data_IF_858579701233
#
_entry.id   IF_858579701233
#
_cell.length_a   1.000
_cell.length_b   1.000
_cell.length_c   1.000
_cell.angle_alpha   90.00
_cell.angle_beta   90.00
_cell.angle_gamma   90.00
#
_symmetry.space_group_name_H-M   'P 1'
#
loop_
_entity.id
_entity.type
_entity.pdbx_description
1 polymer ?
#
# COMPACT_ATOMS: atom_id res chain seq x y z
N UNK A 1 -3.33 -18.64 -13.37
CA UNK A 1 -4.37 -18.72 -13.09
C UNK A 1 -5.31 -19.84 -12.05
N UNK A 2 -5.09 -20.52 -12.71
CA UNK A 2 -5.81 -22.41 -11.94
C UNK A 2 -4.84 -21.96 -10.25
N UNK A 3 -3.58 -21.75 -10.41
CA UNK A 3 -3.22 -21.91 -9.24
C UNK A 3 -3.03 -20.71 -8.13
N UNK A 4 -3.14 -19.56 -8.91
CA UNK A 4 -3.74 -18.24 -7.79
C UNK A 4 -5.34 -18.56 -7.20
N UNK A 5 -6.13 -18.94 -8.08
CA UNK A 5 -7.73 -19.42 -7.29
C UNK A 5 -7.34 -20.58 -6.19
N UNK A 6 -6.21 -21.29 -6.93
CA UNK A 6 -6.40 -22.43 -5.43
C UNK A 6 -5.31 -22.21 -4.41
N UNK A 7 -5.05 -20.93 -4.55
CA UNK A 7 -4.05 -20.78 -3.33
C UNK A 7 -5.06 -18.85 -2.42
N UNK A 8 -5.74 -18.80 -3.51
CA UNK A 8 -6.53 -17.63 -2.37
C UNK A 8 -8.29 -18.91 -2.12
N UNK A 9 -8.46 -19.97 -2.68
CA UNK A 9 -9.39 -21.22 -1.89
C UNK A 9 -8.59 -21.62 -0.68
N UNK A 10 -7.10 -22.14 -0.73
CA UNK A 10 -6.68 -22.10 0.40
C UNK A 10 -6.69 -21.52 1.57
N UNK A 11 -6.98 -20.27 1.32
CA UNK A 11 -6.40 -19.13 2.33
C UNK A 11 -7.40 -18.95 2.51
N UNK A 12 -8.77 -18.82 2.11
CA UNK A 12 -10.15 -18.82 2.62
C UNK A 12 -10.43 -19.79 4.00
N UNK A 13 -9.70 -21.16 3.41
CA UNK A 13 -10.02 -22.86 4.86
C UNK A 13 -9.35 -22.47 5.32
N UNK A 14 -8.01 -21.64 5.70
CA UNK A 14 -7.18 -21.60 6.97
C UNK A 14 -8.01 -20.98 8.18
N UNK A 15 -7.86 -21.88 9.05
CA UNK A 15 -9.00 -21.57 10.46
C UNK A 15 -8.39 -19.85 10.97
N UNK A 16 -6.97 -19.51 11.02
CA UNK A 16 -6.88 -18.80 11.36
C UNK A 16 -7.64 -17.47 10.38
N UNK A 17 -7.70 -17.22 8.92
CA UNK A 17 -8.30 -16.56 8.03
C UNK A 17 -9.75 -16.37 8.38
N UNK A 18 -10.13 -17.52 8.44
CA UNK A 18 -11.69 -17.79 8.99
C UNK A 18 -11.97 -16.71 10.20
N UNK A 19 -11.01 -16.94 11.07
CA UNK A 19 -11.37 -16.16 12.75
C UNK A 19 -11.12 -14.78 12.33
N UNK A 20 -10.29 -14.23 11.98
CA UNK A 20 -9.97 -12.99 11.24
C UNK A 20 -11.48 -12.44 10.68
N UNK A 21 -12.05 -13.05 9.46
CA UNK A 21 -12.69 -12.52 8.92
C UNK A 21 -14.46 -12.34 9.60
N UNK A 22 -14.31 -13.20 10.78
CA UNK A 22 -15.53 -13.69 11.69
C UNK A 22 -15.60 -11.51 12.73
N UNK A 23 -14.04 -11.58 12.65
CA UNK A 23 -13.92 -10.56 13.67
C UNK A 23 -13.44 -9.09 13.14
N UNK A 24 -12.81 -9.44 12.14
CA UNK A 24 -12.39 -7.92 11.28
C UNK A 24 -13.35 -7.65 9.88
N UNK A 25 -13.38 -6.71 9.07
CA UNK A 25 -13.81 -6.42 7.51
C UNK A 25 -12.14 -6.74 7.06
N UNK A 26 -12.02 -7.71 5.96
CA UNK A 26 -10.76 -7.51 5.12
C UNK A 26 -11.11 -6.38 3.93
N UNK A 27 -10.00 -5.38 4.17
CA UNK A 27 -10.10 -4.67 2.59
C UNK A 27 -8.80 -5.08 2.00
N UNK A 28 -8.27 -5.19 0.77
CA UNK A 28 -7.21 -5.50 0.06
C UNK A 28 -6.88 -5.00 -2.09
N UNK A 29 -6.00 -4.69 -1.92
CA UNK A 29 -5.27 -4.56 -2.87
C UNK A 29 -4.03 -5.67 -3.73
N UNK A 30 -4.09 -6.09 -4.58
CA UNK A 30 -2.68 -6.86 -5.31
C UNK A 30 -1.52 -6.12 -4.98
N UNK A 31 -0.70 -7.24 -5.19
CA UNK A 31 0.62 -6.88 -5.27
C UNK A 31 1.18 -7.72 -7.01
N UNK A 32 2.35 -8.32 -7.05
CA UNK A 32 2.92 -8.38 -7.97
C UNK A 32 2.28 -10.31 -8.51
N UNK A 33 2.62 -10.94 -7.21
CA UNK A 33 2.30 -12.28 -7.50
C UNK A 33 0.75 -12.92 -7.25
N UNK A 34 0.12 -12.19 -6.65
CA UNK A 34 -1.25 -12.28 -6.37
C UNK A 34 -2.15 -11.68 -7.93
N UNK A 35 -1.26 -10.59 -8.73
CA UNK A 35 -1.54 -10.13 -9.85
C UNK A 35 -1.46 -10.97 -10.85
N UNK A 36 -0.47 -11.78 -10.95
CA UNK A 36 0.25 -12.69 -11.99
C UNK A 36 1.49 -13.18 -11.82
N UNK A 37 2.42 -12.45 -12.00
CA UNK A 37 3.75 -12.81 -12.28
C UNK A 37 4.92 -11.40 -11.61
N UNK A 38 6.00 -12.08 -11.07
CA UNK A 38 7.10 -11.11 -10.30
C UNK A 38 7.37 -9.82 -11.27
N UNK A 39 6.91 -8.60 -10.54
CA UNK A 39 7.55 -7.27 -10.94
C UNK A 39 6.37 -7.00 -11.86
N UNK A 40 5.16 -7.94 -12.24
CA UNK A 40 4.60 -7.33 -13.70
C UNK A 40 3.86 -6.06 -13.35
N UNK A 41 3.35 -5.41 -14.67
CA UNK A 41 2.14 -4.52 -14.98
C UNK A 41 1.31 -4.73 -16.11
N UNK A 42 1.42 -3.42 -16.60
CA UNK A 42 -0.05 -3.34 -17.79
C UNK A 42 0.09 -4.41 -18.91
N UNK A 43 0.88 -4.98 -19.33
CA UNK A 43 1.41 -5.70 -20.62
C UNK A 43 1.12 -6.82 -20.00
N UNK A 44 0.65 -7.95 -18.38
CA UNK A 44 0.30 -8.85 -17.99
C UNK A 44 -0.93 -9.28 -19.02
N UNK A 45 -0.98 -10.58 -19.67
CA UNK A 45 -2.38 -10.85 -20.45
C UNK A 45 -3.48 -11.12 -19.51
N UNK A 46 -3.41 -11.92 -18.64
CA UNK A 46 -4.25 -12.13 -18.03
C UNK A 46 -4.67 -11.32 -16.51
N UNK A 47 -4.72 -10.00 -16.33
CA UNK A 47 -4.71 -9.65 -15.72
C UNK A 47 -6.48 -8.99 -15.25
N UNK A 48 -7.40 -9.33 -16.30
CA UNK A 48 -8.52 -9.16 -16.31
C UNK A 48 -8.59 -10.63 -15.08
N UNK A 49 -8.48 -11.19 -15.64
CA UNK A 49 -8.59 -12.54 -14.93
C UNK A 49 -8.19 -12.74 -13.59
N UNK A 50 -7.00 -12.11 -13.65
CA UNK A 50 -6.11 -12.22 -11.94
C UNK A 50 -7.37 -10.99 -11.05
N UNK A 51 -7.92 -10.00 -11.70
CA UNK A 51 -8.95 -9.04 -10.99
C UNK A 51 -9.74 -9.79 -10.22
N UNK A 52 -10.51 -10.40 -11.46
CA UNK A 52 -11.68 -11.17 -10.66
C UNK A 52 -11.41 -12.26 -9.36
N UNK A 53 -10.79 -12.74 -9.98
CA UNK A 53 -10.32 -13.39 -8.66
C UNK A 53 -9.74 -12.78 -7.53
N UNK A 54 -9.15 -11.69 -7.03
CA UNK A 54 -8.89 -11.04 -6.29
C UNK A 54 -10.39 -10.13 -5.63
N UNK A 55 -11.18 -10.14 -6.64
CA UNK A 55 -12.82 -9.45 -6.06
C UNK A 55 -13.31 -10.70 -5.40
N UNK A 56 -13.36 -11.87 -6.19
CA UNK A 56 -14.28 -13.07 -5.74
C UNK A 56 -13.56 -13.17 -3.76
N UNK A 57 -12.18 -13.80 -4.13
CA UNK A 57 -11.59 -13.26 -2.74
C UNK A 57 -11.64 -12.37 -1.95
N UNK A 58 -11.49 -11.30 -2.21
CA UNK A 58 -12.43 -10.07 -1.49
C UNK A 58 -13.69 -9.84 -0.80
N UNK A 59 -14.59 -10.76 -1.53
CA UNK A 59 -15.89 -10.59 -1.60
C UNK A 59 -16.52 -9.56 -2.06
N UNK A 60 -15.69 -8.54 -2.91
CA UNK A 60 -16.45 -7.57 -3.75
C UNK A 60 -17.94 -7.69 -3.95
N UNK A 61 -18.73 -7.00 -3.32
CA UNK A 61 -20.13 -7.13 -4.17
C UNK A 61 -20.55 -6.47 -5.45
N UNK A 62 -21.04 -7.50 -6.33
CA UNK A 62 -21.00 -7.04 -7.48
C UNK A 62 -21.94 -5.86 -8.30
N UNK A 63 -22.43 -5.11 -7.42
CA UNK A 63 -22.87 -3.49 -7.55
C UNK A 63 -21.99 -2.35 -6.69
N UNK A 64 -20.63 -3.13 -5.89
CA UNK A 64 -19.68 -1.74 -6.31
C UNK A 64 -18.80 -1.60 -7.25
N UNK A 65 -18.87 0.28 -7.00
CA UNK A 65 -18.39 0.77 -8.45
C UNK A 65 -17.12 0.15 -9.06
N UNK A 66 -15.93 -0.29 -8.38
CA UNK A 66 -15.00 -1.15 -8.13
C UNK A 66 -15.49 -1.94 -9.60
N UNK A 67 -16.64 -2.45 -9.56
CA UNK A 67 -16.77 -3.65 -10.63
C UNK A 67 -17.14 -2.94 -11.92
N UNK A 68 -17.53 -1.59 -12.40
CA UNK A 68 -17.46 -0.88 -13.58
C UNK A 68 -16.42 -0.46 -14.10
N UNK A 69 -15.51 -0.53 -13.84
CA UNK A 69 -13.97 -0.35 -14.05
C UNK A 69 -12.63 -1.21 -14.02
N UNK A 70 -11.89 -1.10 -14.97
CA UNK A 70 -10.30 -1.67 -14.88
C UNK A 70 -9.22 -1.52 -13.71
N UNK A 71 -8.71 -2.19 -13.60
CA UNK A 71 -8.14 -2.05 -11.77
C UNK A 71 -8.74 -2.80 -11.05
N UNK A 72 -8.05 -2.82 -9.59
CA UNK A 72 -8.65 -3.19 -8.71
C UNK A 72 -8.62 -2.01 -7.23
N UNK A 73 -8.20 -0.65 -7.60
CA UNK A 73 -8.22 0.35 -7.09
C UNK A 73 -9.66 0.67 -6.35
N UNK A 74 -10.01 1.25 -5.11
CA UNK A 74 -10.91 1.39 -4.31
C UNK A 74 -10.92 2.74 -3.54
N UNK A 75 -11.92 2.96 -2.84
CA UNK A 75 -11.93 3.92 -0.97
C UNK A 75 -12.92 3.58 -0.70
N UNK A 76 -12.79 3.57 0.50
CA UNK A 76 -13.94 3.53 1.72
C UNK A 76 -13.69 4.55 2.86
N UNK A 77 -15.16 5.14 3.58
CA UNK A 77 -14.92 5.93 4.53
C UNK A 77 -15.66 5.28 5.86
N UNK A 78 -14.85 5.40 6.96
CA UNK A 78 -15.38 4.96 8.29
C UNK A 78 -15.48 6.45 9.23
N UNK A 79 -16.82 6.71 10.11
CA UNK A 79 -16.96 7.32 11.31
C UNK A 79 -17.58 8.66 10.44
N UNK A 80 -17.20 9.58 10.64
CA UNK A 80 -17.61 10.85 10.48
C UNK A 80 -17.23 12.43 11.12
N UNK A 81 -17.44 13.58 11.01
CA UNK A 81 -17.13 14.53 11.34
C UNK A 81 -15.38 14.73 11.80
N UNK A 82 -15.03 15.16 12.56
CA UNK A 82 -13.80 15.19 12.69
C UNK A 82 -12.99 13.62 13.61
N UNK A 83 -13.78 12.71 13.04
CA UNK A 83 -13.56 10.98 13.48
C UNK A 83 -13.83 10.14 12.40
N UNK A 84 -13.65 11.06 11.17
CA UNK A 84 -13.77 10.21 9.60
C UNK A 84 -12.28 9.83 9.87
N UNK A 85 -11.97 8.63 9.04
CA UNK A 85 -11.05 7.95 7.91
C UNK A 85 -11.61 7.41 7.37
N UNK A 86 -10.76 7.35 6.31
CA UNK A 86 -10.89 7.27 4.35
C UNK A 86 -9.74 6.33 4.02
N UNK A 87 -10.05 5.06 3.73
CA UNK A 87 -8.83 4.06 3.12
C UNK A 87 -8.78 4.32 1.69
N UNK A 88 -7.87 4.51 1.14
CA UNK A 88 -7.53 4.39 -0.66
C UNK A 88 -6.79 3.01 -0.96
N UNK A 89 -7.50 2.17 -1.48
CA UNK A 89 -6.57 0.87 -2.03
C UNK A 89 -6.20 1.38 -3.69
N UNK A 90 -4.56 1.62 -3.85
CA UNK A 90 -4.30 2.21 -4.92
C UNK A 90 -3.63 0.79 -6.01
N UNK A 91 -4.34 0.76 -6.61
CA UNK A 91 -3.80 -0.10 -7.94
C UNK A 91 -2.69 0.27 -8.58
N UNK A 92 -1.43 -0.04 -7.99
CA UNK A 92 0.19 -0.36 -8.63
C UNK A 92 0.67 -0.64 -9.81
N UNK A 93 -0.17 -2.00 -9.95
CA UNK A 93 -0.04 -3.06 -11.03
C UNK A 93 -0.82 -3.01 -12.46
N UNK A 94 -2.41 -3.09 -12.40
CA UNK A 94 -3.24 -2.60 -13.50
C UNK A 94 -2.61 -1.80 -14.96
N UNK A 95 -2.23 -0.81 -14.52
CA UNK A 95 -2.05 -0.01 -15.08
C UNK A 95 -0.76 0.59 -15.56
N UNK A 96 0.44 0.09 -14.67
CA UNK A 96 1.87 0.17 -14.58
C UNK A 96 2.53 0.23 -15.48
N UNK A 97 3.46 0.89 -16.73
CA UNK A 97 4.32 0.67 -17.66
C UNK A 97 5.48 -0.39 -17.00
N UNK A 98 5.95 -1.38 -17.95
CA UNK A 98 6.57 -2.70 -17.83
C UNK A 98 8.30 -2.15 -17.03
N UNK A 99 8.94 -2.41 -16.47
CA UNK A 99 9.86 -2.05 -15.73
C UNK A 99 10.91 -2.38 -17.17
N UNK A 100 11.83 -1.27 -17.22
CA UNK A 100 13.32 -1.84 -17.66
C UNK A 100 14.38 -1.95 -16.87
N UNK A 101 15.07 -3.08 -17.42
CA UNK A 101 16.33 -3.56 -16.55
C UNK A 101 17.39 -2.61 -17.03
N UNK A 102 18.05 -2.04 -15.86
CA UNK A 102 19.25 -1.36 -15.33
C UNK A 102 20.36 -2.37 -15.16
N UNK A 103 21.46 -1.96 -15.96
CA UNK A 103 22.87 -2.39 -16.16
C UNK A 103 23.28 -2.34 -14.36
N UNK A 104 23.11 -1.44 -13.98
CA UNK A 104 23.47 -1.10 -12.11
C UNK A 104 23.32 -2.08 -11.28
N UNK A 105 24.28 -2.67 -10.52
CA UNK A 105 23.71 -3.51 -9.56
C UNK A 105 23.29 -3.18 -8.45
N UNK A 106 23.21 -1.98 -8.19
CA UNK A 106 22.72 -0.84 -7.40
C UNK A 106 21.06 -0.55 -7.49
N UNK A 107 20.97 -0.82 -8.68
CA UNK A 107 19.45 0.05 -9.30
C UNK A 107 18.87 -1.32 -10.30
N UNK A 108 18.11 -2.19 -9.97
CA UNK A 108 17.85 -3.31 -10.55
C UNK A 108 16.98 -2.57 -11.96
N UNK A 109 16.40 -1.58 -11.74
CA UNK A 109 15.11 -0.83 -12.95
C UNK A 109 15.97 0.56 -13.48
N UNK A 110 15.87 0.79 -14.41
CA UNK A 110 15.92 2.17 -14.70
C UNK A 110 14.43 3.27 -14.37
N UNK A 111 14.70 4.48 -14.28
CA UNK A 111 13.63 5.54 -14.28
C UNK A 111 12.88 5.41 -14.93
N UNK A 112 11.65 5.57 -14.89
CA UNK A 112 10.29 5.39 -15.88
C UNK A 112 9.81 6.56 -15.54
N UNK A 113 9.16 7.58 -16.69
CA UNK A 113 8.38 8.77 -16.52
C UNK A 113 6.72 8.41 -16.82
N UNK A 114 6.45 7.40 -17.26
CA UNK A 114 5.10 6.52 -17.81
C UNK A 114 4.60 6.46 -16.14
N UNK A 115 3.38 5.92 -16.92
CA UNK A 115 2.11 5.36 -16.04
C UNK A 115 2.37 4.35 -14.93
N UNK A 116 2.16 4.78 -13.65
CA UNK A 116 2.12 3.82 -12.63
C UNK A 116 0.80 3.61 -12.59
N UNK A 117 -0.04 4.39 -12.36
CA UNK A 117 -1.73 4.38 -11.48
C UNK A 117 -2.73 4.52 -12.68
N UNK A 118 -2.16 4.65 -13.86
CA UNK A 118 -3.09 4.85 -15.14
C UNK A 118 -3.79 6.61 -14.89
N UNK A 119 -4.58 7.25 -16.43
CA UNK A 119 -4.93 7.69 -16.36
C UNK A 119 -6.50 8.04 -15.47
N UNK A 120 -7.13 6.95 -15.64
CA UNK A 120 -8.27 6.72 -14.97
C UNK A 120 -8.42 6.66 -13.54
N UNK A 121 -7.48 6.08 -12.84
CA UNK A 121 -7.14 6.33 -11.61
C UNK A 121 -6.76 7.23 -11.21
N UNK A 122 -5.68 8.10 -11.41
CA UNK A 122 -5.41 9.18 -11.31
C UNK A 122 -6.80 10.14 -11.28
N UNK A 123 -7.66 10.39 -12.38
CA UNK A 123 -8.91 11.01 -12.19
C UNK A 123 -9.70 10.48 -11.39
N UNK A 124 -10.01 9.57 -10.76
CA UNK A 124 -10.55 8.71 -10.00
C UNK A 124 -10.14 9.28 -8.36
N UNK A 125 -8.69 9.13 -8.08
CA UNK A 125 -8.15 9.63 -7.37
C UNK A 125 -8.26 11.02 -6.71
N UNK A 126 -8.03 12.19 -7.92
CA UNK A 126 -8.19 13.41 -7.79
C UNK A 126 -9.86 13.80 -7.58
N UNK A 127 -10.55 13.49 -8.11
CA UNK A 127 -12.09 13.13 -7.53
C UNK A 127 -12.30 13.05 -6.22
N UNK A 128 -12.11 11.70 -5.82
CA UNK A 128 -12.37 11.42 -4.13
C UNK A 128 -11.88 11.85 -3.12
N UNK A 129 -10.38 12.97 -3.65
CA UNK A 129 -9.79 13.34 -2.95
C UNK A 129 -10.11 15.20 -2.95
N UNK A 130 -10.77 15.56 -4.18
CA UNK A 130 -11.15 16.88 -4.26
C UNK A 130 -12.73 17.27 -3.46
N UNK A 131 -12.98 16.13 -2.53
CA UNK A 131 -14.45 16.29 -1.53
C UNK A 131 -14.12 15.87 -0.30
N UNK A 132 -12.63 15.38 0.12
CA UNK A 132 -12.61 14.82 1.20
C UNK A 132 -12.46 15.64 2.26
N UNK A 133 -12.86 15.01 2.86
CA UNK A 133 -13.19 16.14 5.13
C UNK A 133 -12.52 14.52 5.66
N UNK A 134 -12.02 13.60 5.57
CA UNK A 134 -11.40 13.04 6.13
C UNK A 134 -10.12 13.21 7.45
N UNK A 135 -10.30 13.40 8.17
CA UNK A 135 -9.26 13.67 9.29
C UNK A 135 -7.90 12.72 9.15
N UNK A 136 -7.99 11.70 9.05
CA UNK A 136 -7.45 10.42 8.30
C UNK A 136 -7.27 9.84 7.34
N UNK A 137 -5.91 10.21 6.43
CA UNK A 137 -6.26 9.64 5.56
C UNK A 137 -5.37 8.00 5.14
N UNK A 138 -5.84 7.09 4.66
CA UNK A 138 -4.74 5.82 4.33
C UNK A 138 -5.10 5.93 3.06
N UNK A 139 -3.49 5.40 2.56
CA UNK A 139 -3.65 4.80 1.07
C UNK A 139 -2.72 3.85 1.26
N UNK A 140 -3.14 2.75 0.56
CA UNK A 140 -2.48 1.69 0.51
C UNK A 140 -1.54 1.11 -1.48
N UNK A 141 -0.92 0.42 -1.07
CA UNK A 141 -0.41 -0.30 -1.99
C UNK A 141 0.54 -0.88 -2.56
N UNK A 142 1.17 -2.36 -3.36
CA UNK A 142 1.94 -2.88 -2.85
C UNK A 142 3.33 -2.51 -2.70
N UNK A 143 3.77 -1.63 -3.38
CA UNK A 143 4.98 -0.93 -3.36
C UNK A 143 5.37 0.06 -2.54
N UNK A 144 6.58 0.63 -1.98
CA UNK A 144 6.98 1.47 -1.26
C UNK A 144 6.98 2.73 -1.77
N UNK A 145 6.23 3.87 -1.26
CA UNK A 145 6.55 5.26 -1.46
C UNK A 145 7.49 6.02 -1.43
N UNK A 146 8.24 6.45 -0.29
CA UNK A 146 8.98 6.91 0.18
C UNK A 146 10.68 6.12 0.04
N UNK A 147 10.60 4.91 -0.02
CA UNK A 147 12.31 4.40 0.07
C UNK A 147 12.48 4.52 -1.50
N UNK A 148 13.66 5.10 -1.83
CA UNK A 148 14.41 5.45 -3.04
C UNK A 148 15.60 4.62 -3.55
N UNK A 149 16.17 4.07 -2.45
CA UNK A 149 17.74 3.63 -2.42
C UNK A 149 17.70 2.27 -2.61
N UNK A 150 17.01 1.31 -1.73
CA UNK A 150 17.30 -0.23 -2.38
C UNK A 150 17.30 -0.51 -4.23
N UNK A 151 17.50 -1.73 -4.33
CA UNK A 151 17.11 -1.95 -6.03
C UNK A 151 16.35 -2.09 -6.58
N UNK A 152 15.11 -2.69 -5.66
CA UNK A 152 13.55 -3.47 -6.21
C UNK A 152 12.80 -2.39 -6.40
N UNK A 153 11.54 -2.58 -7.21
CA UNK A 153 10.44 -1.99 -7.41
C UNK A 153 9.99 -0.86 -6.47
N UNK A 154 9.62 0.41 -6.89
CA UNK A 154 9.12 1.32 -5.69
C UNK A 154 8.76 2.21 -6.60
N UNK A 155 7.81 3.28 -5.66
CA UNK A 155 7.55 4.33 -6.61
C UNK A 155 8.70 5.54 -6.94
N UNK A 156 9.37 5.41 -6.56
CA UNK A 156 10.88 6.18 -6.91
C UNK A 156 11.30 5.74 -8.59
N UNK A 157 10.84 4.53 -8.57
CA UNK A 157 10.91 4.44 -10.36
C UNK A 157 10.22 4.77 -11.44
N UNK A 158 8.80 5.38 -10.77
CA UNK A 158 8.20 6.31 -11.47
C UNK A 158 8.24 7.97 -11.09
N UNK A 159 9.51 8.60 -10.90
CA UNK A 159 9.27 9.92 -10.39
C UNK A 159 8.20 10.98 -10.18
N UNK A 160 7.62 11.39 -11.45
CA UNK A 160 6.62 11.84 -11.79
C UNK A 160 4.92 11.21 -11.53
N UNK A 161 5.21 10.33 -11.19
CA UNK A 161 3.78 9.35 -10.76
C UNK A 161 4.23 9.86 -9.03
N UNK A 162 5.03 9.91 -8.74
CA UNK A 162 5.36 9.83 -7.03
C UNK A 162 5.08 11.57 -7.03
N UNK A 163 5.83 12.36 -7.71
CA UNK A 163 5.45 13.88 -7.69
C UNK A 163 3.84 14.19 -7.38
N UNK A 164 3.28 13.73 -8.73
CA UNK A 164 2.21 14.05 -8.96
C UNK A 164 1.55 14.08 -7.47
N UNK A 165 1.95 12.38 -7.01
CA UNK A 165 0.51 12.34 -5.79
C UNK A 165 0.75 12.76 -4.61
N UNK A 166 2.20 13.54 -4.45
CA UNK A 166 2.84 14.48 -3.55
C UNK A 166 1.74 16.30 -3.64
N UNK A 167 2.01 16.54 -5.21
CA UNK A 167 1.04 17.24 -5.79
C UNK A 167 -0.45 17.31 -5.21
N UNK A 168 -0.99 16.11 -5.64
CA UNK A 168 -2.62 15.82 -5.36
C UNK A 168 -2.99 16.20 -3.40
N UNK A 169 -2.28 15.65 -2.82
CA UNK A 169 -1.99 15.55 -1.69
C UNK A 169 -2.18 17.26 -1.02
N UNK A 170 -0.70 17.90 -1.73
CA UNK A 170 -0.71 19.19 -0.78
C UNK A 170 -1.47 20.31 -1.91
N UNK A 171 -2.31 19.88 -2.85
CA UNK A 171 -3.52 20.45 -3.43
C UNK A 171 -4.66 20.92 -2.80
N UNK A 172 -5.32 19.60 -2.20
CA UNK A 172 -6.24 19.74 -1.35
C UNK A 172 -6.02 19.50 -0.09
N UNK A 173 -4.85 19.99 0.76
CA UNK A 173 -4.60 20.09 1.72
C UNK A 173 -4.95 18.41 2.55
N UNK A 174 -4.72 17.59 2.03
CA UNK A 174 -4.97 15.95 2.76
C UNK A 174 -4.85 15.63 3.90
N UNK A 175 -5.32 16.12 4.89
CA UNK A 175 -5.14 15.96 6.44
C UNK A 175 -4.67 14.39 6.56
N UNK A 176 -3.69 14.39 7.49
CA UNK A 176 -2.82 13.07 8.12
C UNK A 176 -2.88 11.83 7.31
N UNK A 177 -2.19 12.04 6.07
CA UNK A 177 -2.22 11.28 5.20
C UNK A 177 -0.75 10.13 5.24
N UNK A 178 -1.25 9.12 5.23
CA UNK A 178 0.06 7.75 5.43
C UNK A 178 -0.20 6.81 4.53
N UNK A 179 0.71 6.30 4.32
CA UNK A 179 0.49 5.19 2.79
C UNK A 179 1.24 4.06 4.01
N UNK A 180 0.32 2.90 2.81
CA UNK A 180 1.01 1.51 3.62
C UNK A 180 1.35 0.93 2.30
N UNK A 181 2.68 0.29 2.85
CA UNK A 181 3.07 -0.79 1.18
C UNK A 181 3.57 -2.21 2.47
N UNK A 182 3.54 -2.96 0.81
CA UNK A 182 3.84 -4.31 1.25
C UNK A 182 5.13 -4.40 0.40
N UNK A 183 5.52 -6.00 -0.24
CA UNK A 183 6.51 -6.24 -1.16
C UNK A 183 7.80 -6.79 -0.90
N UNK A 184 8.20 -5.82 0.02
CA UNK A 184 9.53 -6.03 0.62
C UNK A 184 10.15 -7.16 1.34
N UNK A 185 8.55 -7.20 1.56
CA UNK A 185 9.23 -9.02 2.95
C UNK A 185 9.71 -8.16 4.11
N UNK A 186 9.98 -7.00 4.64
CA UNK A 186 10.78 -6.38 5.50
C UNK A 186 9.46 -5.27 6.18
N UNK A 187 9.91 -5.03 7.34
CA UNK A 187 9.24 -3.97 8.10
C UNK A 187 10.31 -2.68 8.10
N UNK A 188 9.26 -1.38 8.42
CA UNK A 188 10.35 0.10 8.44
C UNK A 188 9.13 0.97 8.12
N UNK A 189 9.16 1.63 8.81
CA UNK A 189 8.13 3.22 9.42
C UNK A 189 9.69 4.75 8.43
N UNK A 190 9.13 5.17 7.33
CA UNK A 190 9.72 6.05 6.96
C UNK A 190 8.95 7.56 7.10
N UNK A 191 9.38 8.46 7.15
CA UNK A 191 8.53 9.95 7.06
C UNK A 191 9.52 10.80 5.73
N UNK A 192 8.49 11.50 5.85
CA UNK A 192 9.08 12.80 4.88
C UNK A 192 8.13 13.87 4.46
N UNK A 193 8.76 15.17 4.84
CA UNK A 193 8.69 16.62 4.51
C UNK A 193 8.23 16.60 3.46
N UNK A 194 6.94 16.80 2.82
CA UNK A 194 6.94 17.38 1.37
C UNK A 194 6.55 18.34 1.05
N UNK A 195 6.37 19.76 1.88
CA UNK A 195 6.28 20.71 1.73
C UNK A 195 6.16 21.13 3.07
N UNK A 196 6.31 22.65 3.08
CA UNK A 196 6.94 22.97 5.21
C UNK A 196 5.35 22.93 5.91
N UNK A 197 6.16 22.26 7.18
CA UNK A 197 4.74 21.77 7.99
C UNK A 197 4.15 20.90 7.07
N UNK A 198 4.01 20.12 6.21
CA UNK A 198 2.83 18.80 5.49
C UNK A 198 3.61 17.71 5.40
N UNK A 199 3.40 17.08 5.83
CA UNK A 199 4.41 15.32 5.82
C UNK A 199 3.36 14.29 5.01
N UNK A 200 4.09 13.19 5.24
CA UNK A 200 3.55 12.00 4.83
C UNK A 200 4.31 10.76 5.71
N UNK A 201 3.70 9.89 6.25
CA UNK A 201 4.28 8.63 6.67
C UNK A 201 4.31 7.11 5.29
N UNK A 202 4.95 6.45 5.63
CA UNK A 202 5.05 5.40 4.58
C UNK A 202 5.66 4.22 5.70
N UNK A 203 4.74 3.55 5.76
CA UNK A 203 4.77 2.03 6.99
C UNK A 203 4.63 1.18 6.05
N UNK A 204 5.70 0.57 5.77
CA UNK A 204 6.12 -0.80 5.21
C UNK A 204 5.55 -2.44 6.19
N UNK A 205 4.96 -2.84 6.27
CA UNK A 205 4.75 -4.38 6.37
C UNK A 205 4.37 -5.36 6.31
N UNK A 206 5.43 -5.77 5.71
CA UNK A 206 5.17 -7.17 4.89
C UNK A 206 6.18 -8.42 4.81
N UNK A 207 5.73 -8.76 6.54
CA UNK A 207 6.15 -10.51 6.64
C UNK A 207 5.42 -10.96 7.02
N UNK A 208 4.11 -10.87 6.87
CA UNK A 208 3.44 -11.73 7.65
C UNK A 208 3.25 -13.29 7.26
N UNK A 209 3.71 -13.72 6.03
CA UNK A 209 4.15 -14.81 5.53
C UNK A 209 5.58 -15.73 5.53
N UNK A 210 6.51 -14.81 5.27
CA UNK A 210 7.73 -14.92 5.62
C UNK A 210 8.35 -13.67 5.48
N UNK A 211 10.09 -13.54 5.37
CA UNK A 211 10.86 -12.13 6.14
C UNK A 211 11.79 -12.50 4.83
N UNK A 212 12.94 -11.43 4.69
CA UNK A 212 14.38 -11.41 4.28
C UNK A 212 15.48 -11.45 5.61
N UNK A 213 15.40 -12.37 6.19
CA UNK A 213 16.15 -12.44 8.04
C UNK A 213 17.63 -12.07 7.71
N UNK A 214 17.86 -12.46 6.09
CA UNK A 214 19.93 -12.32 5.78
C UNK A 214 19.60 -11.02 5.56
N UNK A 215 18.63 -10.00 5.63
CA UNK A 215 19.36 -8.61 5.14
C UNK A 215 19.72 -7.99 6.36
N UNK A 216 21.06 -7.53 6.28
CA UNK A 216 21.70 -6.94 7.33
C UNK A 216 21.38 -5.45 7.45
N UNK A 217 21.39 -4.61 6.57
CA UNK A 217 21.07 -3.57 6.25
C UNK A 217 20.56 -2.86 4.60
N UNK A 218 20.08 -2.16 4.38
CA UNK A 218 19.61 -1.39 3.39
C UNK A 218 19.40 0.05 3.28
N UNK A 219 20.19 0.73 2.77
CA UNK A 219 19.96 2.16 3.26
C UNK A 219 18.35 2.93 2.32
N UNK A 220 18.39 3.61 3.74
CA UNK A 220 16.50 4.44 3.15
C UNK A 220 16.94 5.54 4.07
N UNK A 221 17.13 6.74 3.35
CA UNK A 221 17.27 8.47 3.82
C UNK A 221 15.83 8.78 4.86
N UNK A 222 14.89 8.13 4.40
CA UNK A 222 13.73 8.46 5.36
C UNK A 222 13.38 7.71 5.82
N UNK A 223 13.92 6.63 6.50
CA UNK A 223 13.37 5.75 7.30
C UNK A 223 13.75 6.57 8.90
N UNK A 224 12.95 6.06 9.88
CA UNK A 224 12.92 6.82 11.30
C UNK A 224 12.67 5.69 11.99
N UNK A 225 12.62 4.20 11.85
CA UNK A 225 12.54 3.19 12.76
C UNK A 225 13.88 2.19 12.43
N UNK A 226 13.99 0.96 13.15
CA UNK A 226 14.87 -0.10 12.40
C UNK A 226 14.27 -0.37 11.67
N UNK A 227 15.67 -1.00 10.83
CA UNK A 227 14.98 -2.01 9.46
C UNK A 227 14.60 -3.57 10.53
N UNK A 228 13.32 -4.21 10.07
CA UNK A 228 12.99 -5.18 10.83
C UNK A 228 12.78 -6.02 9.61
N UNK A 229 13.58 -7.28 9.91
CA UNK A 229 13.43 -8.46 9.14
C UNK A 229 12.92 -9.42 9.56
N UNK A 230 12.39 -9.85 10.95
CA UNK A 230 11.54 -11.08 11.30
C UNK A 230 10.23 -10.72 10.59
N UNK A 231 9.43 -11.84 11.08
CA UNK A 231 7.84 -12.16 10.71
C UNK A 231 7.25 -10.57 11.45
N UNK A 232 6.29 -9.87 10.64
CA UNK A 232 5.89 -8.79 11.25
C UNK A 232 4.39 -8.87 10.92
N UNK A 233 3.69 -8.10 11.72
CA UNK A 233 2.57 -7.52 11.12
C UNK A 233 2.63 -5.86 11.73
N UNK A 234 1.72 -4.98 10.66
CA UNK A 234 1.46 -3.58 10.90
C UNK A 234 -0.20 -3.48 12.18
N UNK A 235 0.10 -2.61 13.01
CA UNK A 235 -1.12 -2.09 13.70
C UNK A 235 -1.15 -0.48 14.10
N UNK A 236 -2.19 -0.42 13.67
CA UNK A 236 -2.66 1.44 13.81
C UNK A 236 -3.66 1.44 14.67
N UNK A 237 -3.73 2.08 15.51
CA UNK A 237 -4.46 2.67 16.96
C UNK A 237 -4.83 4.05 16.99
N UNK A 238 -6.15 4.59 16.60
CA UNK A 238 -6.64 5.88 16.90
C UNK A 238 -6.94 6.14 18.34
N UNK A 239 -6.53 7.33 19.28
CA UNK A 239 -6.75 7.99 19.69
C UNK A 239 -7.48 9.04 19.52
N UNK A 240 -8.83 9.28 19.79
CA UNK A 240 -9.71 10.33 19.23
C UNK A 240 -9.58 11.33 20.45
N UNK A 241 -9.24 10.77 21.54
CA UNK A 241 -9.65 11.87 22.70
C UNK A 241 -8.43 12.58 23.02
N UNK A 242 -6.88 12.48 22.72
CA UNK A 242 -6.14 13.34 22.39
C UNK A 242 -5.62 13.82 20.77
N UNK A 243 -6.28 12.76 20.08
CA UNK A 243 -5.90 13.22 18.68
C UNK A 243 -4.57 12.69 18.12
N UNK A 244 -3.83 11.47 18.25
CA UNK A 244 -3.01 10.40 18.21
C UNK A 244 -3.28 9.10 17.66
N UNK A 245 -2.60 9.23 16.41
CA UNK A 245 -2.48 7.93 16.40
C UNK A 245 -1.09 6.69 16.96
N UNK A 246 -1.31 6.02 17.17
CA UNK A 246 -0.01 4.75 17.50
C UNK A 246 -0.17 3.87 16.50
N UNK A 247 1.41 3.97 15.51
CA UNK A 247 1.78 3.08 14.68
C UNK A 247 2.34 2.18 15.34
N UNK A 248 2.19 0.79 15.55
CA UNK A 248 2.97 -0.77 15.97
C UNK A 248 4.05 -1.08 14.91
N UNK A 249 4.98 -1.96 14.56
CA UNK A 249 5.30 -3.09 14.25
C UNK A 249 5.46 -4.33 15.37
N UNK A 250 4.81 -4.84 14.86
CA UNK A 250 4.88 -6.32 15.88
C UNK A 250 5.19 -7.61 15.10
N UNK A 251 5.80 -8.22 15.62
CA UNK A 251 6.28 -9.83 15.73
C UNK A 251 5.01 -10.83 15.34
N UNK A 252 5.23 -11.97 15.07
CA UNK A 252 4.54 -13.25 15.24
C UNK A 252 3.73 -13.19 16.30
N UNK A 253 4.48 -12.76 17.43
CA UNK A 253 4.11 -13.23 18.96
C UNK A 253 3.19 -12.06 19.32
N UNK A 254 2.99 -10.99 18.58
CA UNK A 254 2.23 -9.49 18.82
C UNK A 254 3.11 -8.34 19.33
N UNK A 255 4.46 -9.15 19.70
CA UNK A 255 5.60 -8.02 20.66
C UNK A 255 5.44 -7.04 19.81
N UNK A 256 5.00 -5.76 20.44
CA UNK A 256 5.66 -4.64 19.30
C UNK A 256 7.42 -4.63 19.15
N UNK A 257 7.69 -4.31 18.07
CA UNK A 257 8.83 -4.44 17.60
C UNK A 257 9.71 -2.63 17.85
N UNK A 258 8.67 -2.11 17.31
CA UNK A 258 8.65 -0.23 16.58
C UNK A 258 7.38 0.26 16.97
N UNK A 259 7.16 1.65 17.58
CA UNK A 259 6.29 2.17 17.97
C UNK A 259 6.62 3.50 17.93
N UNK A 260 5.46 4.62 16.93
CA UNK A 260 5.66 5.77 16.01
C UNK A 260 3.98 6.25 16.91
N UNK A 261 4.32 7.25 17.55
CA UNK A 261 3.04 7.99 17.74
C UNK A 261 3.12 9.25 16.58
N UNK A 262 2.03 9.71 16.07
CA UNK A 262 1.79 10.84 14.87
C UNK A 262 0.51 11.34 15.49
N UNK A 263 0.87 12.86 15.83
CA UNK A 263 -0.39 13.87 16.42
C UNK A 263 -1.05 13.34 15.01
N UNK A 264 -2.31 13.71 15.07
CA UNK A 264 -3.34 13.96 13.78
C UNK A 264 -3.69 15.30 13.66
N UNK A 265 -3.32 15.89 12.45
CA UNK A 265 -3.64 17.17 12.46
C UNK A 265 -4.90 17.59 12.35
#
# INVERSE_FOLDING_TARGET
MKDLSEKYALQKQLPAYIKLEENATIFGVWDDHDFGENDAGGSFSKKKESRKLLFDFLDIPKNHPAQEREGAYQSYCFGGGTQKVCLYLLDVRYFKEDYEKNSSPNQRYKKNNGLLLGADQWSWLEKELSTNDATINLFAGGIQLLSAEHPYEKWANFPLAQKRFFDILTKYSIQTPIYLSGDRHIAEVSYQEIKSNYWIYDITSSGLTHSYESLEDEPNQYRISPLLTMLNFGKIEINWEIFELQVQILDADGIPQFTQKISIQ
#
